data_IF_024129907634
#
_entry.id   IF_024129907634
#
_cell.length_a   1.000
_cell.length_b   1.000
_cell.length_c   1.000
_cell.angle_alpha   90.00
_cell.angle_beta   90.00
_cell.angle_gamma   90.00
#
_symmetry.space_group_name_H-M   'P 1'
#
loop_
_entity.id
_entity.type
_entity.pdbx_description
1 polymer ?
#
# COMPACT_ATOMS: atom_id res chain seq x y z
N UNK A 1 -2.74 8.83 -15.48
CA UNK A 1 -1.37 8.70 -15.38
C UNK A 1 -0.76 8.12 -14.73
N UNK A 2 0.21 7.51 -15.22
CA UNK A 2 0.91 6.62 -14.31
C UNK A 2 2.35 7.36 -13.74
N UNK A 3 3.09 6.82 -12.55
CA UNK A 3 3.87 7.84 -11.89
C UNK A 3 4.76 6.62 -10.96
N UNK A 4 6.26 6.12 -11.59
CA UNK A 4 6.33 5.01 -10.54
C UNK A 4 7.89 5.87 -9.96
N UNK A 5 8.34 5.71 -8.72
CA UNK A 5 9.57 5.75 -7.73
C UNK A 5 9.60 4.64 -6.98
N UNK A 6 11.35 4.85 -6.35
CA UNK A 6 11.98 3.98 -5.71
C UNK A 6 12.20 4.66 -4.07
N UNK A 7 12.07 5.91 -4.23
CA UNK A 7 12.44 6.86 -3.14
C UNK A 7 11.28 8.02 -2.75
N UNK A 8 11.69 7.32 -1.39
CA UNK A 8 10.15 7.91 -0.37
C UNK A 8 9.75 9.21 -0.12
N UNK A 9 10.95 10.00 -0.56
CA UNK A 9 10.88 11.54 -0.43
C UNK A 9 9.66 11.88 -1.72
N UNK A 10 10.14 11.16 -2.73
CA UNK A 10 9.62 12.12 -4.38
C UNK A 10 8.23 11.35 -4.01
N UNK A 11 8.43 9.94 -3.49
CA UNK A 11 6.58 9.56 -3.28
C UNK A 11 5.65 10.39 -2.65
N UNK A 12 6.22 11.09 -1.25
CA UNK A 12 5.76 12.03 -0.63
C UNK A 12 5.07 13.15 -1.52
N UNK A 13 6.50 14.04 -2.09
CA UNK A 13 6.02 15.31 -2.63
C UNK A 13 4.96 15.09 -4.02
N UNK A 14 5.15 13.53 -4.69
CA UNK A 14 4.35 13.46 -5.21
C UNK A 14 2.91 13.57 -4.93
N UNK A 15 2.40 12.76 -3.93
CA UNK A 15 1.42 12.57 -3.08
C UNK A 15 0.48 13.72 -2.69
N UNK A 16 1.43 14.58 -2.05
CA UNK A 16 0.95 15.84 -1.81
C UNK A 16 0.69 16.92 -3.26
N UNK A 17 1.95 16.79 -3.92
CA UNK A 17 1.10 17.93 -5.65
C UNK A 17 0.14 17.26 -5.95
N UNK A 18 0.09 15.48 -5.98
CA UNK A 18 -1.45 15.41 -6.95
C UNK A 18 -2.71 15.68 -6.09
N UNK A 19 -2.43 15.78 -4.38
CA UNK A 19 -3.87 16.27 -4.01
C UNK A 19 -3.86 17.91 -3.71
N UNK A 20 -2.69 18.48 -3.93
CA UNK A 20 -2.95 19.77 -3.91
C UNK A 20 -3.62 20.41 -5.47
N UNK A 21 -3.43 19.77 -6.40
CA UNK A 21 -3.52 20.44 -7.49
C UNK A 21 -5.23 19.59 -8.28
N UNK A 22 -5.73 18.31 -7.54
CA UNK A 22 -6.25 17.58 -7.89
C UNK A 22 -6.29 16.57 -9.02
N UNK A 23 -4.96 16.68 -9.27
CA UNK A 23 -4.99 15.70 -10.45
C UNK A 23 -5.17 14.36 -9.90
N UNK A 24 -5.77 13.55 -10.89
CA UNK A 24 -6.22 11.86 -10.91
C UNK A 24 -4.81 11.18 -11.52
N UNK A 25 -4.94 10.13 -11.03
CA UNK A 25 -3.61 8.90 -11.58
C UNK A 25 -3.41 8.11 -10.42
N UNK A 26 -2.18 6.95 -11.05
CA UNK A 26 -1.54 5.83 -10.40
C UNK A 26 -0.40 6.61 -9.74
N UNK A 27 0.03 6.50 -8.44
CA UNK A 27 1.58 6.13 -7.69
C UNK A 27 1.75 4.63 -7.54
N UNK A 28 2.87 4.46 -7.98
CA UNK A 28 3.09 3.06 -8.06
C UNK A 28 4.98 3.54 -6.97
N UNK A 29 4.69 2.84 -6.01
CA UNK A 29 6.23 3.10 -5.09
C UNK A 29 6.81 1.74 -5.22
N UNK A 30 7.80 1.77 -5.37
CA UNK A 30 8.91 0.06 -5.06
C UNK A 30 9.70 0.98 -4.23
N UNK A 31 9.95 0.33 -2.87
CA UNK A 31 11.07 0.82 -2.09
C UNK A 31 12.07 0.32 -2.46
N UNK A 32 13.66 0.92 -2.08
CA UNK A 32 14.82 0.37 -2.76
C UNK A 32 15.70 0.32 -1.03
N UNK A 33 14.38 0.97 0.21
CA UNK A 33 15.25 0.60 1.13
C UNK A 33 14.11 0.57 1.96
N UNK A 34 14.37 -0.23 3.21
CA UNK A 34 13.21 -0.23 4.15
C UNK A 34 12.85 1.43 4.54
N UNK A 35 11.82 2.04 4.93
CA UNK A 35 10.86 3.27 5.68
C UNK A 35 9.72 2.72 5.54
N UNK A 36 9.32 3.62 6.93
CA UNK A 36 7.40 3.50 7.26
C UNK A 36 7.00 4.89 6.27
N UNK A 37 5.54 4.75 5.58
CA UNK A 37 4.41 5.10 5.62
C UNK A 37 4.06 5.70 7.01
N UNK A 38 3.62 6.67 6.89
CA UNK A 38 2.69 6.96 8.34
C UNK A 38 1.46 8.20 7.89
N UNK A 39 0.42 7.85 9.21
CA UNK A 39 -0.16 9.04 8.81
C UNK A 39 -0.49 9.50 10.55
N UNK A 40 -1.19 11.28 10.37
CA UNK A 40 -1.51 11.43 11.45
C UNK A 40 -1.66 11.02 12.55
N UNK A 41 -2.72 9.69 12.74
CA UNK A 41 -3.47 8.84 13.74
C UNK A 41 -2.23 7.88 13.99
N UNK A 42 -1.12 7.59 13.21
CA UNK A 42 -0.76 6.14 13.32
C UNK A 42 1.09 6.75 12.84
N UNK A 43 1.73 7.35 13.83
CA UNK A 43 2.92 7.82 13.63
C UNK A 43 4.05 6.66 14.11
N UNK A 44 5.41 6.63 13.59
CA UNK A 44 6.33 5.78 13.50
C UNK A 44 7.14 5.50 14.81
N UNK A 45 7.61 4.88 15.23
CA UNK A 45 8.67 5.43 16.15
C UNK A 45 9.65 5.66 16.01
N UNK A 46 9.73 7.05 15.74
CA UNK A 46 10.76 8.24 15.40
C UNK A 46 12.38 7.24 16.09
N UNK A 47 12.40 7.31 17.19
CA UNK A 47 13.57 7.25 18.18
C UNK A 47 14.57 6.11 17.53
N UNK A 48 13.47 4.89 17.37
CA UNK A 48 13.98 3.83 17.08
C UNK A 48 14.31 3.85 15.43
N UNK A 49 13.83 4.45 14.29
CA UNK A 49 13.92 4.78 12.83
C UNK A 49 14.93 5.53 13.05
N UNK A 50 15.60 6.56 13.71
CA UNK A 50 16.19 7.39 13.72
C UNK A 50 17.52 6.77 14.10
N UNK A 51 17.71 5.88 14.83
CA UNK A 51 18.96 5.19 15.21
C UNK A 51 19.34 3.83 14.40
N UNK A 52 18.43 3.77 13.45
CA UNK A 52 18.65 2.64 12.29
C UNK A 52 18.64 3.51 11.01
N UNK A 53 18.97 4.96 11.39
CA UNK A 53 19.14 5.79 9.57
C UNK A 53 17.71 5.10 8.76
N UNK A 54 16.85 4.76 9.06
CA UNK A 54 15.56 4.96 8.74
C UNK A 54 14.53 6.08 8.26
N UNK A 55 14.04 5.80 7.12
CA UNK A 55 13.07 6.99 6.65
C UNK A 55 11.79 6.79 7.01
N UNK A 56 10.87 7.98 7.68
CA UNK A 56 9.77 7.74 7.91
C UNK A 56 9.58 8.96 7.40
N UNK A 57 8.14 8.86 6.09
CA UNK A 57 7.36 9.78 5.23
C UNK A 57 5.94 9.28 5.33
N UNK A 58 4.96 11.02 5.57
CA UNK A 58 3.46 11.03 5.83
C UNK A 58 3.20 11.15 4.83
N UNK A 59 1.98 10.60 3.92
CA UNK A 59 1.02 10.49 3.11
C UNK A 59 -0.14 10.40 3.47
N UNK A 60 -0.27 11.64 3.93
CA UNK A 60 -1.71 11.99 3.86
C UNK A 60 -2.74 11.25 5.29
N UNK A 61 -3.71 11.42 5.27
CA UNK A 61 -4.87 10.77 5.93
C UNK A 61 -5.50 9.51 6.05
N UNK A 62 -4.87 8.80 5.03
CA UNK A 62 -5.51 7.09 4.66
C UNK A 62 -4.44 5.86 5.58
N UNK A 63 -5.24 5.05 6.36
CA UNK A 63 -4.87 4.07 6.64
C UNK A 63 -3.44 4.19 8.04
N UNK A 64 -3.24 3.54 8.47
CA UNK A 64 -2.10 3.32 9.73
C UNK A 64 -1.10 3.68 8.83
N UNK A 65 0.32 3.11 10.00
CA UNK A 65 1.46 3.19 10.08
C UNK A 65 1.98 1.45 9.20
N UNK A 66 2.72 1.92 8.21
CA UNK A 66 3.23 1.02 6.86
C UNK A 66 4.80 1.17 6.88
N UNK A 67 5.52 -0.55 7.05
CA UNK A 67 6.62 -0.34 6.91
C UNK A 67 6.85 -1.08 5.51
N UNK A 68 7.59 -0.41 4.35
CA UNK A 68 7.45 -0.71 3.13
C UNK A 68 9.06 -1.23 3.22
N UNK A 69 9.38 -2.74 2.52
CA UNK A 69 10.19 -3.38 2.13
C UNK A 69 11.08 -3.46 0.80
N UNK A 70 12.72 -3.65 0.31
CA UNK A 70 12.28 -3.90 -1.08
C UNK A 70 11.40 -4.80 -1.44
N UNK A 71 11.27 -4.68 -2.91
CA UNK A 71 10.30 -5.74 -3.74
C UNK A 71 8.59 -5.44 -2.76
N UNK A 72 8.10 -4.67 -2.09
CA UNK A 72 7.23 -4.57 -1.82
C UNK A 72 6.74 -3.66 -3.01
N UNK A 73 5.20 -3.96 -3.11
CA UNK A 73 4.59 -2.38 -3.83
C UNK A 73 3.71 -1.57 -3.09
N UNK A 74 3.45 -0.56 -3.16
CA UNK A 74 2.84 0.14 -2.58
C UNK A 74 1.92 1.23 -4.14
N UNK A 75 0.73 1.30 -3.36
CA UNK A 75 0.13 2.08 -4.49
C UNK A 75 -0.56 2.86 -4.12
N UNK A 76 -0.76 4.04 -4.98
CA UNK A 76 -1.82 5.40 -4.42
C UNK A 76 -2.63 5.65 -5.89
N UNK A 77 -3.84 5.74 -5.75
CA UNK A 77 -4.78 5.83 -6.45
C UNK A 77 -5.45 7.07 -6.17
N UNK A 78 -5.88 8.13 -7.05
CA UNK A 78 -6.03 9.48 -7.54
C UNK A 78 -7.39 9.35 -7.79
N UNK A 79 -8.62 9.86 -7.62
CA UNK A 79 -9.63 10.20 -8.31
C UNK A 79 -10.76 11.03 -7.46
N UNK A 80 -11.27 11.68 -8.75
CA UNK A 80 -12.04 12.83 -8.63
C UNK A 80 -13.81 12.31 -8.58
N UNK A 81 -13.86 11.02 -9.07
CA UNK A 81 -14.94 10.15 -8.64
C UNK A 81 -15.10 9.73 -7.39
N UNK A 82 -15.58 10.16 -6.69
CA UNK A 82 -16.16 9.75 -4.75
C UNK A 82 -16.65 8.57 -5.04
N UNK A 83 -17.25 7.64 -6.25
CA UNK A 83 -17.83 5.98 -6.14
C UNK A 83 -17.06 5.64 -7.06
N UNK A 84 -15.45 5.91 -6.75
CA UNK A 84 -14.13 5.30 -7.31
C UNK A 84 -14.56 3.60 -6.52
N UNK A 85 -14.33 2.92 -7.43
CA UNK A 85 -14.33 1.31 -6.97
C UNK A 85 -12.69 0.85 -6.77
N UNK A 86 -11.92 1.47 -7.16
CA UNK A 86 -10.60 0.82 -7.87
C UNK A 86 -10.29 0.07 -6.50
N UNK A 87 -10.38 -0.07 -4.88
CA UNK A 87 -9.82 -0.85 -4.26
C UNK A 87 -10.65 -1.51 -3.94
N UNK A 88 -11.64 -1.73 -4.20
CA UNK A 88 -12.57 -2.65 -4.09
C UNK A 88 -12.18 -3.94 -5.45
N UNK A 89 -12.08 -3.34 -6.77
CA UNK A 89 -11.66 -4.20 -7.71
C UNK A 89 -10.66 -4.78 -7.10
N UNK A 90 -9.53 -3.75 -7.01
CA UNK A 90 -8.02 -4.26 -6.79
C UNK A 90 -8.18 -5.27 -5.61
N UNK A 91 -8.91 -5.22 -4.60
CA UNK A 91 -8.98 -6.96 -3.86
C UNK A 91 -9.43 -7.44 -4.43
N UNK A 92 -10.59 -7.96 -4.69
CA UNK A 92 -11.20 -8.91 -5.64
C UNK A 92 -10.21 -9.57 -6.62
N UNK A 93 -9.87 -8.80 -7.30
CA UNK A 93 -8.78 -9.52 -8.41
C UNK A 93 -7.59 -10.08 -7.59
N UNK A 94 -6.88 -9.19 -6.78
CA UNK A 94 -5.58 -9.77 -5.54
C UNK A 94 -6.19 -11.58 -4.77
N UNK A 95 -7.52 -10.96 -4.53
CA UNK A 95 -8.26 -12.43 -3.50
C UNK A 95 -8.38 -13.68 -4.31
N UNK A 96 -8.65 -13.37 -6.25
CA UNK A 96 -8.62 -14.45 -7.27
C UNK A 96 -7.48 -14.90 -6.91
N UNK A 97 -6.26 -13.85 -7.28
CA UNK A 97 -5.10 -14.17 -7.99
C UNK A 97 -4.46 -14.95 -7.03
N UNK A 98 -4.42 -14.64 -5.69
CA UNK A 98 -3.62 -15.39 -4.40
C UNK A 98 -4.37 -16.91 -4.43
N UNK A 99 -5.58 -16.76 -4.29
CA UNK A 99 -6.42 -18.26 -4.93
C UNK A 99 -6.22 -19.10 -5.96
N UNK A 100 -5.85 -18.53 -7.04
CA UNK A 100 -5.25 -19.46 -8.17
C UNK A 100 -3.95 -19.73 -8.10
N UNK A 101 -2.92 -19.38 -7.12
CA UNK A 101 -1.83 -19.27 -6.88
C UNK A 101 -1.73 -20.77 -5.75
N UNK A 102 -2.64 -20.80 -5.07
CA UNK A 102 -2.87 -22.07 -4.35
C UNK A 102 -2.79 -21.60 -2.82
N UNK A 103 -2.68 -19.85 -2.50
CA UNK A 103 -2.98 -19.70 -0.71
C UNK A 103 -4.56 -19.88 -0.57
N UNK A 104 -4.16 -20.13 0.70
CA UNK A 104 -5.64 -20.08 1.75
C UNK A 104 -5.17 -18.38 2.26
N UNK A 105 -6.17 -18.06 1.41
CA UNK A 105 -6.46 -16.39 1.67
C UNK A 105 -8.10 -16.15 1.52
N UNK A 106 -8.38 -15.29 3.25
CA UNK A 106 -9.47 -14.92 3.20
C UNK A 106 -9.34 -13.18 3.08
N UNK A 107 -10.63 -12.81 2.92
CA UNK A 107 -10.89 -11.14 3.39
C UNK A 107 -11.04 -11.22 4.32
N UNK A 108 -10.89 -9.53 5.88
CA UNK A 108 -10.93 -9.01 6.47
C UNK A 108 -10.53 -7.56 6.82
N UNK A 109 -11.99 -7.15 6.28
CA UNK A 109 -12.46 -5.86 6.43
C UNK A 109 -11.45 -5.36 5.12
N UNK A 110 -10.46 -4.52 5.33
CA UNK A 110 -9.65 -3.50 4.69
C UNK A 110 -7.97 -4.68 4.01
N UNK A 111 -8.20 -5.74 4.79
CA UNK A 111 -7.06 -6.77 4.74
C UNK A 111 -7.64 -8.39 3.52
N UNK A 112 -6.00 -8.30 3.21
CA UNK A 112 -6.13 -10.02 2.57
C UNK A 112 -5.20 -10.63 3.98
N UNK A 113 -5.47 -11.77 4.14
CA UNK A 113 -4.63 -12.63 5.44
C UNK A 113 -4.72 -14.04 4.83
N UNK A 114 -3.64 -14.15 4.87
CA UNK A 114 -2.78 -15.37 4.03
C UNK A 114 -2.76 -16.54 5.22
N UNK A 115 -3.18 -17.94 5.25
CA UNK A 115 -3.28 -18.55 6.52
C UNK A 115 -4.26 -18.33 7.48
N UNK A 116 -5.39 -17.45 7.30
CA UNK A 116 -6.46 -16.81 8.08
C UNK A 116 -6.28 -15.69 8.86
N UNK A 117 -4.59 -15.42 8.98
CA UNK A 117 -4.21 -14.89 9.98
C UNK A 117 -3.34 -13.65 9.77
N UNK A 118 -2.09 -14.19 9.14
CA UNK A 118 -0.61 -13.20 8.28
C UNK A 118 -1.51 -12.20 6.67
N UNK A 119 -1.09 -11.37 7.52
CA UNK A 119 -1.76 -9.79 6.73
C UNK A 119 -0.57 -9.48 5.58
N UNK A 120 -0.99 -9.89 3.95
CA UNK A 120 -0.14 -10.09 3.43
C UNK A 120 -0.85 -8.29 2.31
N UNK A 121 -2.02 -8.11 2.35
CA UNK A 121 -2.33 -7.40 1.65
C UNK A 121 -3.12 -6.57 2.07
N UNK A 122 -2.86 -4.97 2.04
CA UNK A 122 -4.07 -3.49 2.89
C UNK A 122 -4.83 -2.76 1.95
N UNK A 123 -5.60 -2.36 2.15
CA UNK A 123 -6.32 -1.10 1.47
C UNK A 123 -6.71 0.00 3.07
N UNK A 124 -6.42 1.46 2.39
CA UNK A 124 -6.89 2.63 2.82
C UNK A 124 -7.67 3.27 1.72
N UNK A 125 -8.54 4.27 2.61
CA UNK A 125 -9.17 5.35 1.86
C UNK A 125 -9.20 6.55 2.19
N UNK A 126 -8.82 7.68 1.89
CA UNK A 126 -9.86 9.22 2.31
C UNK A 126 -9.80 10.32 1.34
N UNK A 127 -11.21 10.95 1.62
CA UNK A 127 -11.59 12.02 0.82
C UNK A 127 -11.09 13.42 1.84
N UNK A 128 -10.76 14.38 0.19
CA UNK A 128 -9.79 15.56 0.83
C UNK A 128 -10.38 16.42 0.38
N UNK A 129 -10.48 18.01 1.47
CA UNK A 129 -11.55 18.98 0.86
C UNK A 129 -11.82 19.29 -0.60
N UNK A 130 -10.80 19.00 -1.46
CA UNK A 130 -10.75 19.57 -2.81
C UNK A 130 -11.87 18.59 -4.14
N UNK A 131 -12.06 17.56 -3.12
CA UNK A 131 -12.77 16.64 -4.01
C UNK A 131 -12.21 15.17 -4.21
N UNK A 132 -10.93 15.32 -4.06
CA UNK A 132 -10.27 13.95 -4.58
C UNK A 132 -9.91 12.97 -3.55
N UNK A 133 -10.43 11.87 -3.92
CA UNK A 133 -9.72 10.29 -3.18
C UNK A 133 -8.75 9.84 -3.31
N UNK A 134 -7.94 9.61 -2.38
CA UNK A 134 -7.02 9.42 -2.25
C UNK A 134 -7.12 7.87 -1.81
N UNK A 135 -7.04 6.38 -2.46
CA UNK A 135 -6.96 5.31 -2.08
C UNK A 135 -5.67 4.54 -2.08
N UNK A 136 -5.31 4.26 -1.47
CA UNK A 136 -4.02 3.33 -1.23
C UNK A 136 -3.96 1.98 -0.22
N UNK A 137 -2.73 1.32 -1.15
CA UNK A 137 -2.69 0.06 -1.28
C UNK A 137 -1.59 -0.09 -0.78
N UNK A 138 -1.35 -1.32 0.18
CA UNK A 138 0.07 -2.11 0.33
C UNK A 138 -0.01 -3.17 0.17
N UNK A 139 0.99 -3.88 -0.44
CA UNK A 139 1.60 -5.24 -0.86
C UNK A 139 2.18 -5.79 -0.36
N UNK A 140 2.76 -6.60 0.80
CA UNK A 140 3.67 -6.76 1.19
C UNK A 140 4.22 -7.83 0.98
N UNK A 141 5.57 -8.08 -0.27
CA UNK A 141 5.77 -9.19 -0.67
C UNK A 141 7.09 -9.50 0.10
N UNK A 142 8.14 -8.75 0.56
CA UNK A 142 8.88 -8.69 2.04
C UNK A 142 8.55 -8.47 3.18
N UNK A 143 8.81 -9.07 4.38
CA UNK A 143 8.45 -8.52 5.34
C UNK A 143 9.49 -9.22 6.89
N UNK A 144 9.98 -8.01 7.52
CA UNK A 144 10.41 -8.61 8.53
C UNK A 144 9.20 -8.39 9.64
N UNK A 145 8.65 -8.86 10.21
CA UNK A 145 7.60 -8.67 11.26
C UNK A 145 8.38 -8.17 12.41
N UNK A 146 9.27 -8.45 13.17
CA UNK A 146 9.97 -8.27 14.34
C UNK A 146 10.38 -6.88 13.77
N UNK A 147 10.47 -6.28 12.96
CA UNK A 147 11.13 -4.56 12.26
C UNK A 147 10.13 -3.99 12.11
N UNK A 148 8.71 -4.52 11.55
CA UNK A 148 7.37 -4.14 11.34
C UNK A 148 6.85 -3.77 13.14
N UNK A 149 6.81 -4.87 13.83
CA UNK A 149 6.84 -4.25 15.47
C UNK A 149 7.61 -3.51 16.27
N UNK A 150 8.62 -2.77 15.64
CA UNK A 150 9.77 -2.08 16.51
C UNK A 150 9.57 -0.71 15.99
N UNK A 151 8.84 -0.30 14.87
CA UNK A 151 8.75 0.25 13.83
C UNK A 151 7.06 1.13 14.28
N UNK A 152 6.33 0.09 14.36
CA UNK A 152 4.67 0.59 14.31
C UNK A 152 4.84 0.83 16.29
N UNK A 153 3.76 2.02 16.34
CA UNK A 153 3.63 2.43 17.62
C UNK A 153 2.41 2.02 18.19
N UNK A 154 1.69 0.77 17.20
CA UNK A 154 0.38 0.62 17.50
C UNK A 154 0.50 -0.64 17.71
N UNK A 155 -0.26 -1.39 18.72
CA UNK A 155 -0.35 -3.00 19.07
C UNK A 155 -1.01 -3.71 17.44
N UNK A 156 -0.27 -4.47 16.25
CA UNK A 156 -0.60 -5.28 15.83
C UNK A 156 -1.25 -6.30 16.31
N UNK A 157 -2.51 -5.91 15.72
CA UNK A 157 -3.69 -7.38 15.67
C UNK A 157 -3.42 -8.51 15.26
N UNK A 158 -2.60 -8.33 13.72
CA UNK A 158 -2.84 -9.17 12.68
C UNK A 158 -1.14 -9.25 12.28
N UNK A 159 -0.63 -10.85 12.21
CA UNK A 159 1.00 -10.80 12.06
C UNK A 159 1.51 -10.42 10.47
N UNK A 160 1.91 -9.47 10.22
CA UNK A 160 2.29 -9.07 8.50
C UNK A 160 3.10 -10.01 8.14
N UNK A 161 3.32 -10.85 6.77
CA UNK A 161 3.94 -11.79 6.43
C UNK A 161 4.44 -11.10 4.64
N UNK A 162 5.36 -12.01 3.97
CA UNK A 162 5.41 -11.54 2.67
C UNK A 162 5.13 -12.65 2.00
N UNK A 163 4.53 -12.24 0.89
CA UNK A 163 4.04 -12.93 -0.34
C UNK A 163 4.85 -13.61 -0.88
N UNK A 164 6.24 -13.28 -0.77
CA UNK A 164 7.13 -14.11 -0.92
C UNK A 164 7.73 -15.37 -1.17
N UNK A 165 7.15 -15.74 0.67
CA UNK A 165 6.81 -17.19 1.47
C UNK A 165 6.36 -18.17 0.70
N UNK A 166 5.40 -17.23 -0.39
CA UNK A 166 4.00 -18.13 -0.80
C UNK A 166 4.51 -18.24 -2.61
N UNK A 167 5.99 -17.75 -2.80
CA UNK A 167 6.65 -17.75 -4.44
C UNK A 167 5.86 -16.47 -5.16
N UNK A 168 4.88 -15.86 -4.74
CA UNK A 168 4.62 -14.77 -5.49
C UNK A 168 5.51 -13.73 -5.43
N UNK A 169 5.83 -13.02 -6.50
CA UNK A 169 6.65 -12.09 -6.64
C UNK A 169 6.25 -10.67 -6.95
N UNK A 170 7.19 -9.51 -7.19
CA UNK A 170 6.78 -8.06 -7.20
C UNK A 170 6.35 -8.06 -8.72
N UNK A 171 6.73 -8.40 -9.47
CA UNK A 171 6.58 -8.24 -11.15
C UNK A 171 5.14 -9.04 -11.34
N UNK A 172 4.56 -9.84 -10.92
CA UNK A 172 3.26 -10.48 -10.90
C UNK A 172 2.23 -9.56 -10.26
N UNK A 173 2.77 -9.02 -9.01
CA UNK A 173 1.56 -8.04 -8.34
C UNK A 173 1.47 -6.50 -9.04
N UNK A 174 2.92 -6.29 -10.11
CA UNK A 174 2.64 -4.80 -10.42
C UNK A 174 1.96 -4.73 -11.93
N UNK A 175 2.20 -6.37 -12.58
CA UNK A 175 1.32 -6.65 -13.80
C UNK A 175 0.07 -6.85 -12.99
N UNK A 176 -0.36 -7.25 -12.06
CA UNK A 176 -1.66 -6.92 -11.45
C UNK A 176 -2.41 -5.62 -11.55
N UNK A 177 -1.50 -5.10 -10.96
CA UNK A 177 -2.30 -3.34 -10.02
C UNK A 177 -1.99 -3.02 -11.61
N UNK A 178 -1.26 -2.62 -12.81
CA UNK A 178 -1.43 -2.40 -13.71
C UNK A 178 -2.71 -3.01 -14.72
N UNK A 179 -2.78 -3.89 -14.46
CA UNK A 179 -4.08 -4.60 -15.66
C UNK A 179 -5.39 -3.75 -15.18
N UNK A 180 -5.55 -4.43 -13.36
CA UNK A 180 -6.51 -3.41 -13.00
C UNK A 180 -7.07 -1.94 -13.48
N UNK A 181 -5.96 -1.28 -13.29
CA UNK A 181 -5.66 0.53 -13.19
C UNK A 181 -6.02 0.46 -14.70
N UNK A 182 -5.77 -0.01 -16.40
CA UNK A 182 -5.83 -0.06 -17.42
C UNK A 182 -7.27 -0.57 -17.08
N UNK A 183 -8.01 -1.69 -16.93
CA UNK A 183 -9.63 -2.17 -17.17
C UNK A 183 -10.29 -1.29 -16.44
N UNK A 184 -9.84 -0.39 -15.44
CA UNK A 184 -10.63 0.92 -14.66
C UNK A 184 -10.95 2.07 -15.39
N UNK A 185 -10.18 2.40 -16.07
CA UNK A 185 -9.88 3.45 -16.55
C UNK A 185 -10.38 3.54 -18.36
N UNK A 186 -10.97 2.27 -18.40
CA UNK A 186 -11.58 2.02 -20.34
C UNK A 186 -13.00 1.56 -19.63
N UNK A 187 -13.45 1.66 -18.54
CA UNK A 187 -14.63 1.76 -18.42
C UNK A 187 -15.58 3.35 -18.17
N UNK A 188 -14.79 4.10 -18.25
CA UNK A 188 -15.30 5.41 -18.07
C UNK A 188 -15.10 6.37 -19.25
#
# INVERSE_FOLDING_TARGET
MIFTTDDVDRLAEMCEHKIGIEEEGLVIFRPSEVCALTTFSDPANEDFMKSRGLKARKLGNAGGCIVAFPGNVEVGHFSKDLDNHFIEVMTEEALAFFKMRGLDVVRDNNDLLADGQHKVFSTSRATYNEGIVFSAIHISINCDADLVRKICTKEMKKVPKGLSDYGITTEEMLDLVLRVYEESDNVL
#
